data_IF_495014861587
#
_entry.id   IF_495014861587
#
_cell.length_a   1.000
_cell.length_b   1.000
_cell.length_c   1.000
_cell.angle_alpha   90.00
_cell.angle_beta   90.00
_cell.angle_gamma   90.00
#
_symmetry.space_group_name_H-M   'P 1'
#
loop_
_entity.id
_entity.type
_entity.pdbx_description
1 polymer ?
#
# COMPACT_ATOMS: atom_id res chain seq x y z
N UNK A 1 16.43 -17.58 -13.07
CA UNK A 1 16.97 -17.59 -11.71
C UNK A 1 17.06 -16.47 -11.14
N UNK A 2 16.03 -16.57 -9.87
CA UNK A 2 16.32 -14.75 -8.91
C UNK A 2 17.34 -14.97 -8.47
N UNK A 3 18.28 -14.45 -8.30
CA UNK A 3 19.88 -14.70 -7.69
C UNK A 3 19.09 -14.53 -6.63
N UNK A 4 19.66 -15.63 -5.64
CA UNK A 4 19.54 -14.96 -3.51
C UNK A 4 20.53 -13.78 -3.63
N UNK A 5 19.56 -13.38 -2.34
CA UNK A 5 20.23 -12.35 -1.90
C UNK A 5 20.10 -11.07 -2.12
N UNK A 6 18.91 -10.19 -2.81
CA UNK A 6 18.76 -8.89 -3.03
C UNK A 6 19.26 -7.65 -1.68
N UNK A 7 19.05 -8.45 -0.97
CA UNK A 7 19.05 -7.89 0.35
C UNK A 7 19.87 -8.33 1.76
N UNK A 8 21.21 -7.53 1.95
CA UNK A 8 22.73 -7.62 2.81
C UNK A 8 22.29 -7.60 4.11
N UNK A 9 22.91 -8.31 4.94
CA UNK A 9 22.66 -7.73 6.18
C UNK A 9 22.98 -6.46 6.59
N UNK A 10 23.35 -5.27 5.74
CA UNK A 10 23.87 -4.43 5.89
C UNK A 10 23.34 -3.19 4.35
N UNK A 11 22.41 -3.69 3.95
CA UNK A 11 21.73 -3.25 3.21
C UNK A 11 21.22 -1.56 3.15
N UNK A 12 22.10 -0.77 1.87
CA UNK A 12 22.66 0.38 1.82
C UNK A 12 20.81 1.37 1.44
N UNK A 13 21.13 2.69 1.07
CA UNK A 13 20.38 3.32 0.60
C UNK A 13 21.07 3.65 -1.19
N UNK A 14 22.34 3.87 -0.86
CA UNK A 14 22.83 3.50 -2.12
C UNK A 14 22.51 2.26 -3.05
N UNK A 15 21.94 0.96 -2.68
CA UNK A 15 22.08 -0.41 -2.89
C UNK A 15 20.28 -0.36 -3.35
N UNK A 16 19.64 0.17 -2.32
CA UNK A 16 18.16 0.40 -2.76
C UNK A 16 18.28 1.26 -4.06
N UNK A 17 18.81 2.45 -4.11
CA UNK A 17 18.59 3.18 -5.40
C UNK A 17 19.20 2.01 -6.67
N UNK A 18 19.97 1.23 -6.62
CA UNK A 18 20.74 0.58 -7.77
C UNK A 18 19.64 -0.45 -8.02
N UNK A 19 18.97 -1.10 -7.03
CA UNK A 19 17.78 -1.93 -7.46
C UNK A 19 17.04 -1.61 -8.77
N UNK A 20 16.84 -3.05 -9.99
CA UNK A 20 16.41 -2.38 -10.91
C UNK A 20 14.79 -3.45 -11.11
N UNK A 21 13.83 -2.37 -11.42
CA UNK A 21 12.46 -2.78 -11.37
C UNK A 21 12.48 -3.69 -13.34
N UNK A 22 12.01 -4.78 -13.26
CA UNK A 22 12.39 -4.75 -14.75
C UNK A 22 10.19 -4.66 -14.90
N UNK A 23 10.22 -3.58 -15.70
CA UNK A 23 8.78 -3.62 -16.28
C UNK A 23 7.51 -4.70 -16.47
N UNK A 24 6.42 -4.75 -16.27
CA UNK A 24 5.28 -5.24 -16.76
C UNK A 24 5.06 -5.71 -18.44
N UNK A 25 5.23 -7.37 -18.63
CA UNK A 25 4.72 -7.45 -20.03
C UNK A 25 4.13 -6.41 -20.74
N UNK A 26 4.49 -5.13 -21.75
CA UNK A 26 3.30 -4.25 -22.84
C UNK A 26 3.24 -5.33 -23.59
N UNK A 27 3.01 -6.15 -24.58
CA UNK A 27 2.51 -7.04 -24.98
C UNK A 27 1.61 -7.96 -24.69
N UNK A 28 1.37 -8.50 -23.25
CA UNK A 28 0.77 -8.86 -22.51
C UNK A 28 -0.61 -8.28 -22.31
N UNK A 29 -0.17 -7.01 -21.82
CA UNK A 29 -0.78 -6.08 -21.39
C UNK A 29 -2.22 -6.10 -23.04
N UNK A 30 -1.53 -5.63 -24.21
CA UNK A 30 -2.33 -5.42 -25.02
C UNK A 30 -2.78 -6.74 -25.47
N UNK A 31 -2.76 -8.22 -25.48
CA UNK A 31 -3.07 -9.17 -25.80
C UNK A 31 -4.37 -9.54 -24.77
N UNK A 32 -4.19 -8.89 -23.45
CA UNK A 32 -5.44 -9.66 -22.72
C UNK A 32 -6.45 -8.14 -22.71
N UNK A 33 -5.96 -7.10 -23.21
CA UNK A 33 -6.84 -6.17 -24.17
C UNK A 33 -7.85 -6.52 -25.05
N UNK A 34 -7.28 -7.19 -25.98
CA UNK A 34 -7.67 -7.23 -27.24
C UNK A 34 -8.34 -8.79 -26.72
N UNK A 35 -7.92 -9.74 -25.75
CA UNK A 35 -9.13 -11.00 -25.54
C UNK A 35 -10.26 -10.08 -24.73
N UNK A 36 -10.16 -9.43 -24.28
CA UNK A 36 -11.18 -8.22 -23.65
C UNK A 36 -12.28 -7.62 -24.86
N UNK A 37 -11.71 -7.36 -25.92
CA UNK A 37 -12.38 -7.13 -26.91
C UNK A 37 -13.05 -8.05 -27.98
N UNK A 38 -13.01 -9.19 -27.04
CA UNK A 38 -13.53 -10.25 -28.01
C UNK A 38 -14.74 -10.94 -27.36
N UNK A 39 -14.73 -10.59 -25.83
CA UNK A 39 -16.07 -10.63 -25.63
C UNK A 39 -17.30 -9.96 -26.11
N UNK A 40 -18.63 -11.15 -26.23
CA UNK A 40 -19.72 -10.82 -26.63
C UNK A 40 -20.61 -9.74 -25.65
N UNK A 41 -20.06 -8.59 -25.56
CA UNK A 41 -20.05 -7.42 -24.61
C UNK A 41 -19.65 -5.70 -25.18
N UNK A 42 -20.43 -4.72 -24.90
CA UNK A 42 -19.76 -3.76 -25.30
C UNK A 42 -18.48 -3.06 -25.15
N UNK A 43 -17.57 -2.36 -26.16
CA UNK A 43 -16.24 -2.59 -26.07
C UNK A 43 -16.27 -1.24 -24.30
N UNK A 44 -15.23 -1.86 -23.58
CA UNK A 44 -14.96 -1.60 -22.99
C UNK A 44 -16.17 -1.47 -21.31
N UNK A 45 -16.93 -2.23 -21.70
CA UNK A 45 -18.28 -2.41 -20.63
C UNK A 45 -18.12 -2.45 -19.02
N UNK A 46 -17.45 -3.56 -19.04
CA UNK A 46 -16.38 -3.47 -17.65
C UNK A 46 -15.84 -2.41 -17.20
N UNK A 47 -15.54 -1.30 -18.01
CA UNK A 47 -15.21 -0.26 -17.64
C UNK A 47 -13.24 -0.01 -16.84
N UNK A 48 -13.07 0.40 -15.95
CA UNK A 48 -11.76 0.24 -15.46
C UNK A 48 -10.92 -1.06 -15.01
N UNK A 49 -12.21 -2.12 -14.73
CA UNK A 49 -11.80 -3.33 -14.75
C UNK A 49 -11.33 -4.39 -15.90
N UNK A 50 -11.59 -4.06 -17.08
CA UNK A 50 -10.47 -4.30 -17.96
C UNK A 50 -8.85 -4.06 -18.45
N UNK A 51 -9.28 -2.63 -18.16
CA UNK A 51 -7.53 -2.09 -18.03
C UNK A 51 -6.44 -2.73 -16.70
N UNK A 52 -7.10 -2.80 -15.44
CA UNK A 52 -6.75 -3.24 -14.18
C UNK A 52 -6.60 -4.71 -14.38
N UNK A 53 -7.25 -5.56 -15.32
CA UNK A 53 -6.79 -6.88 -15.23
C UNK A 53 -6.05 -7.04 -16.06
N UNK A 54 -5.74 -6.25 -17.12
CA UNK A 54 -4.55 -6.41 -18.23
C UNK A 54 -3.64 -6.20 -17.03
N UNK A 55 -3.68 -4.74 -16.88
CA UNK A 55 -2.44 -4.79 -15.68
C UNK A 55 -1.89 -5.44 -14.98
N UNK A 56 -2.54 -6.67 -14.36
CA UNK A 56 -2.71 -7.88 -13.49
C UNK A 56 -2.43 -8.80 -14.30
N UNK A 57 -2.37 -9.23 -15.29
CA UNK A 57 -1.86 -10.42 -16.20
C UNK A 57 -0.49 -9.76 -16.60
N UNK A 58 -0.34 -8.67 -17.16
CA UNK A 58 0.78 -7.84 -17.91
C UNK A 58 2.37 -8.21 -16.84
N UNK A 59 1.51 -7.99 -15.58
CA UNK A 59 2.90 -7.82 -14.24
C UNK A 59 2.70 -9.51 -14.18
N UNK A 60 2.00 -10.39 -14.22
CA UNK A 60 2.18 -11.96 -13.70
C UNK A 60 3.39 -12.92 -15.16
N UNK A 61 2.93 -11.91 -16.47
CA UNK A 61 3.39 -12.25 -17.36
C UNK A 61 2.12 -13.30 -18.14
N UNK A 62 0.86 -13.56 -18.06
CA UNK A 62 -0.27 -14.82 -17.85
C UNK A 62 -1.13 -13.95 -18.65
N UNK A 63 -1.52 -14.25 -19.92
CA UNK A 63 -3.24 -14.12 -20.33
C UNK A 63 -4.20 -15.16 -19.51
N UNK A 64 -4.13 -16.28 -18.85
CA UNK A 64 -4.95 -16.89 -18.49
C UNK A 64 -4.62 -16.69 -16.36
N UNK A 65 -4.89 -15.20 -16.36
CA UNK A 65 -5.01 -14.37 -14.86
C UNK A 65 -5.07 -15.30 -13.67
N UNK A 66 -4.33 -15.93 -12.92
CA UNK A 66 -5.04 -16.23 -11.67
C UNK A 66 -4.82 -15.06 -10.62
N UNK A 67 -5.44 -15.05 -9.66
CA UNK A 67 -5.51 -14.17 -8.71
C UNK A 67 -5.48 -15.05 -7.51
N UNK A 68 -5.72 -16.67 -7.27
CA UNK A 68 -6.57 -16.86 -6.23
C UNK A 68 -6.23 -17.30 -4.92
N UNK A 69 -4.29 -16.87 -5.74
CA UNK A 69 -3.84 -17.08 -4.10
C UNK A 69 -3.31 -15.41 -3.63
N UNK A 70 -4.35 -15.49 -2.79
CA UNK A 70 -4.16 -13.73 -2.29
C UNK A 70 -3.59 -13.77 -0.95
N UNK A 71 -2.67 -12.54 -0.48
CA UNK A 71 -2.22 -12.15 0.62
C UNK A 71 -2.64 -10.82 0.94
N UNK A 72 -3.25 -10.63 2.36
CA UNK A 72 -3.06 -9.12 3.01
C UNK A 72 -1.84 -8.47 3.88
N UNK A 73 -1.02 -7.77 3.71
CA UNK A 73 0.14 -7.66 4.45
C UNK A 73 -0.30 -6.59 5.38
N UNK A 74 -0.09 -6.81 6.77
CA UNK A 74 -0.50 -5.50 7.60
C UNK A 74 0.59 -4.89 8.64
N UNK A 75 1.04 -4.40 8.33
CA UNK A 75 2.42 -3.37 8.71
C UNK A 75 1.56 -3.20 10.57
N UNK A 76 1.95 -3.41 11.42
CA UNK A 76 2.01 -2.67 12.80
C UNK A 76 3.00 -2.20 13.66
N UNK A 77 2.90 -0.98 13.66
CA UNK A 77 3.88 -0.21 14.65
C UNK A 77 3.21 1.03 15.08
N UNK A 78 3.78 1.55 16.19
CA UNK A 78 3.25 2.44 17.05
C UNK A 78 4.21 4.10 17.20
N UNK A 79 3.15 5.49 17.03
CA UNK A 79 4.11 6.55 15.98
C UNK A 79 4.47 7.52 17.14
N UNK A 80 5.46 7.87 17.58
CA UNK A 80 5.99 8.42 18.64
C UNK A 80 4.97 10.15 19.15
N UNK A 81 4.77 10.38 17.95
CA UNK A 81 4.39 11.68 17.53
C UNK A 81 2.89 11.59 18.53
N UNK A 82 2.47 10.60 19.10
CA UNK A 82 1.22 10.25 19.39
C UNK A 82 1.24 11.16 21.12
N UNK A 83 2.22 11.49 21.49
CA UNK A 83 3.13 11.82 23.08
C UNK A 83 2.54 13.24 22.84
N UNK A 84 2.23 13.99 21.57
CA UNK A 84 1.95 15.23 20.94
C UNK A 84 0.47 15.69 21.42
N UNK A 85 -0.66 14.65 21.71
CA UNK A 85 -1.84 14.30 21.58
C UNK A 85 -2.81 14.88 20.52
N UNK A 86 -2.35 14.48 19.44
CA UNK A 86 -2.78 14.30 17.83
C UNK A 86 -3.59 13.21 17.81
N UNK A 87 -3.87 12.50 18.40
CA UNK A 87 -4.81 10.99 18.49
C UNK A 87 -6.15 11.23 19.68
N UNK A 88 -6.97 10.79 19.17
CA UNK A 88 -8.16 10.08 20.63
C UNK A 88 -7.68 9.10 21.54
N UNK A 89 -6.87 8.15 20.91
CA UNK A 89 -6.56 6.87 21.20
C UNK A 89 -4.98 6.97 21.48
N UNK A 90 -4.64 6.22 22.83
CA UNK A 90 -3.22 5.82 23.09
C UNK A 90 -2.82 4.79 22.32
N UNK A 91 -1.51 4.95 22.33
CA UNK A 91 -0.41 3.35 21.27
C UNK A 91 -1.29 1.93 21.94
N UNK A 92 -1.71 2.11 23.65
CA UNK A 92 -2.34 0.51 23.90
C UNK A 92 -3.07 0.19 22.65
N UNK A 93 -3.87 0.44 21.74
CA UNK A 93 -5.01 0.08 20.85
C UNK A 93 -4.25 -0.31 19.35
N UNK A 94 -2.63 -0.29 19.08
CA UNK A 94 -2.37 -1.10 18.55
C UNK A 94 -1.84 -2.06 18.69
N UNK A 95 -1.56 -2.38 19.40
CA UNK A 95 -1.70 -4.05 19.92
C UNK A 95 -2.35 -4.65 20.09
N UNK A 96 -3.70 -3.61 20.90
CA UNK A 96 -5.25 -4.77 20.86
C UNK A 96 -5.36 -5.33 19.85
N UNK A 97 -5.70 -3.88 18.77
CA UNK A 97 -5.78 -4.37 17.32
C UNK A 97 -5.03 -5.67 16.39
N UNK A 98 -3.81 -5.25 16.53
CA UNK A 98 -2.78 -6.34 15.99
C UNK A 98 -3.30 -7.82 16.83
N UNK A 99 -3.18 -7.89 18.28
CA UNK A 99 -3.84 -9.10 18.17
C UNK A 99 -5.27 -9.60 17.99
N UNK A 100 -5.88 -9.20 17.41
CA UNK A 100 -7.37 -9.01 16.92
C UNK A 100 -6.77 -9.56 15.37
N UNK A 101 -6.23 -8.69 14.69
CA UNK A 101 -5.51 -9.43 13.50
C UNK A 101 -4.72 -10.17 13.54
N UNK A 102 -3.99 -11.29 14.12
CA UNK A 102 -3.69 -12.28 14.35
C UNK A 102 -4.50 -13.24 14.66
N UNK A 103 -5.33 -13.25 15.05
CA UNK A 103 -6.75 -14.27 15.13
C UNK A 103 -7.63 -14.31 14.15
N UNK A 104 -7.57 -13.34 13.36
CA UNK A 104 -8.55 -12.84 12.21
C UNK A 104 -9.58 -12.32 12.71
N UNK A 105 -9.82 -11.95 13.67
CA UNK A 105 -10.73 -11.36 14.26
C UNK A 105 -11.02 -10.03 14.21
N UNK A 106 -10.57 -9.49 13.48
CA UNK A 106 -10.41 -7.90 13.15
C UNK A 106 -11.40 -7.85 12.17
N UNK A 107 -11.86 -6.65 11.25
CA UNK A 107 -12.69 -6.13 10.40
C UNK A 107 -11.99 -6.74 8.75
N UNK A 108 -10.51 -6.63 9.03
CA UNK A 108 -9.91 -6.99 7.56
C UNK A 108 -9.62 -8.73 7.73
N UNK A 109 -9.53 -9.33 8.73
CA UNK A 109 -9.38 -10.68 8.83
C UNK A 109 -10.64 -11.66 8.59
N UNK A 110 -11.61 -10.85 8.91
CA UNK A 110 -13.00 -11.16 8.47
C UNK A 110 -13.26 -11.12 7.03
N UNK A 111 -13.15 -9.45 6.89
CA UNK A 111 -13.03 -9.52 5.38
C UNK A 111 -12.22 -10.68 4.26
N UNK A 112 -11.00 -10.45 4.78
CA UNK A 112 -9.81 -11.44 3.92
C UNK A 112 -10.36 -12.68 3.35
N UNK A 113 -11.09 -13.57 4.80
CA UNK A 113 -11.64 -14.78 5.02
C UNK A 113 -13.06 -14.84 3.96
N UNK A 114 -13.63 -13.85 3.49
CA UNK A 114 -14.85 -13.96 3.06
C UNK A 114 -14.45 -13.71 1.56
N UNK A 115 -13.39 -12.80 1.35
CA UNK A 115 -12.51 -12.91 -0.15
C UNK A 115 -11.23 -13.86 -0.51
N UNK A 116 -11.33 -15.28 0.69
CA UNK A 116 -10.65 -15.82 0.22
C UNK A 116 -8.87 -15.48 0.19
N UNK A 117 -8.30 -14.71 0.48
CA UNK A 117 -7.36 -14.31 1.36
C UNK A 117 -6.67 -14.78 2.59
N UNK A 118 -5.46 -15.01 2.46
CA UNK A 118 -4.59 -15.15 3.77
C UNK A 118 -4.46 -13.35 4.21
N UNK A 119 -4.03 -13.33 5.66
CA UNK A 119 -3.76 -12.11 6.26
C UNK A 119 -2.22 -12.66 6.46
N UNK A 120 -0.98 -11.68 6.49
CA UNK A 120 0.07 -11.78 7.07
C UNK A 120 0.54 -10.38 8.44
N UNK A 121 -0.44 -10.09 9.58
CA UNK A 121 -0.37 -9.21 10.25
C UNK A 121 1.04 -9.28 10.74
N UNK A 122 1.80 -7.97 10.86
CA UNK A 122 3.27 -7.72 11.28
C UNK A 122 3.42 -6.98 12.20
N UNK A 123 3.96 -7.76 12.99
CA UNK A 123 4.98 -6.55 14.43
C UNK A 123 5.77 -6.16 13.43
N UNK A 124 6.01 -4.65 12.93
CA UNK A 124 7.46 -4.15 12.50
C UNK A 124 7.82 -3.17 13.44
N UNK A 125 6.74 -2.77 14.37
CA UNK A 125 7.33 -1.43 15.63
C UNK A 125 6.31 -1.56 16.34
N UNK A 126 5.92 -2.21 17.33
CA UNK A 126 4.68 -2.07 18.58
C UNK A 126 5.32 -1.90 19.39
N UNK A 127 5.06 -0.77 20.26
CA UNK A 127 5.60 -0.40 21.59
C UNK A 127 5.18 -1.71 22.78
N UNK A 128 5.72 -2.23 22.62
CA UNK A 128 5.27 -3.95 23.39
C UNK A 128 6.53 -4.77 23.75
N UNK A 129 6.76 -5.40 24.54
CA UNK A 129 7.62 -6.60 24.62
C UNK A 129 6.72 -7.70 24.83
N UNK A 130 5.19 -7.88 24.03
CA UNK A 130 5.08 -8.97 24.50
C UNK A 130 4.82 -9.63 22.71
N UNK A 131 5.27 -11.08 23.04
CA UNK A 131 5.00 -11.73 21.73
C UNK A 131 3.35 -12.40 21.73
N UNK A 132 3.13 -12.23 20.67
CA UNK A 132 1.92 -11.95 20.12
C UNK A 132 1.83 -13.63 19.21
N UNK A 133 1.39 -14.55 19.50
CA UNK A 133 1.38 -16.01 18.40
C UNK A 133 0.40 -15.34 17.34
N UNK A 134 0.68 -15.40 16.14
CA UNK A 134 0.06 -15.40 14.93
C UNK A 134 0.52 -13.80 14.16
N UNK A 135 1.26 -13.41 14.72
CA UNK A 135 2.07 -12.12 14.36
C UNK A 135 3.53 -12.37 13.87
N UNK A 136 3.68 -12.04 12.65
CA UNK A 136 4.82 -11.97 12.08
C UNK A 136 5.69 -10.99 13.09
N UNK A 137 7.08 -11.69 13.33
CA UNK A 137 8.25 -10.74 14.27
C UNK A 137 8.66 -10.28 13.23
N UNK A 138 9.32 -9.23 12.74
CA UNK A 138 9.98 -7.63 12.19
C UNK A 138 10.01 -7.05 12.98
N UNK A 139 10.10 -6.51 14.33
CA UNK A 139 10.10 -5.58 15.31
C UNK A 139 11.74 -4.99 14.93
N UNK A 140 11.51 -3.93 14.21
CA UNK A 140 13.10 -2.76 14.07
C UNK A 140 13.10 -2.23 15.73
N UNK A 141 12.34 -1.44 16.19
CA UNK A 141 12.55 -1.26 17.52
C UNK A 141 10.54 -0.72 17.88
N UNK A 142 11.01 -0.81 19.29
CA UNK A 142 9.72 -0.65 19.96
C UNK A 142 9.01 0.96 20.02
N UNK A 143 7.86 1.33 18.61
CA UNK A 143 7.68 2.80 17.99
C UNK A 143 8.73 3.41 17.47
N UNK A 144 8.05 4.12 17.13
CA UNK A 144 9.30 5.62 16.66
C UNK A 144 9.32 6.58 17.80
N UNK A 145 10.58 7.45 17.67
CA UNK A 145 10.70 8.26 18.36
C UNK A 145 9.61 9.89 17.75
N UNK A 146 9.51 10.58 18.84
CA UNK A 146 8.40 11.77 18.31
C UNK A 146 9.12 12.87 17.31
N UNK A 147 9.29 12.76 16.05
CA UNK A 147 9.22 13.62 15.12
C UNK A 147 9.18 15.02 15.26
N UNK A 148 8.40 15.78 16.64
CA UNK A 148 8.45 17.27 17.08
C UNK A 148 9.41 17.40 17.76
N UNK A 149 10.30 16.55 18.11
CA UNK A 149 11.75 16.21 19.02
C UNK A 149 12.72 15.87 18.20
N UNK A 150 12.58 14.87 17.85
CA UNK A 150 13.85 14.27 16.76
C UNK A 150 13.34 13.53 15.52
N UNK A 151 13.84 13.35 15.18
CA UNK A 151 13.43 12.45 13.85
C UNK A 151 12.72 10.66 14.22
N UNK A 152 11.73 10.59 13.35
CA UNK A 152 11.34 9.35 13.63
C UNK A 152 11.82 8.37 13.76
N UNK A 153 13.15 8.17 12.88
CA UNK A 153 13.78 6.91 12.86
C UNK A 153 15.30 7.23 12.38
N UNK A 154 16.18 6.41 12.84
CA UNK A 154 17.37 6.07 12.25
C UNK A 154 17.63 5.95 10.86
N UNK A 155 18.77 6.09 9.69
CA UNK A 155 19.10 5.66 8.82
C UNK A 155 18.57 4.16 8.69
N UNK A 156 19.77 3.02 9.95
CA UNK A 156 19.58 1.73 9.86
C UNK A 156 17.68 1.37 10.16
N UNK A 157 17.45 2.05 10.95
CA UNK A 157 15.85 1.29 11.18
C UNK A 157 14.98 1.49 9.77
N UNK A 158 15.02 3.34 9.49
CA UNK A 158 14.41 2.98 8.11
C UNK A 158 14.47 1.84 7.28
N UNK A 159 15.84 1.51 6.84
CA UNK A 159 16.70 0.52 5.90
C UNK A 159 16.10 -0.44 6.29
N UNK A 160 15.85 -0.90 7.87
CA UNK A 160 15.61 -2.14 8.20
C UNK A 160 14.20 -2.62 7.83
N UNK A 161 13.22 -1.79 8.21
CA UNK A 161 11.93 -1.64 7.88
C UNK A 161 11.56 -2.05 6.67
N UNK A 162 12.05 -0.53 5.64
CA UNK A 162 12.03 -1.31 4.37
C UNK A 162 12.59 -2.72 3.78
N UNK A 163 13.35 -3.06 3.71
CA UNK A 163 13.98 -4.51 3.98
C UNK A 163 13.25 -5.61 4.73
N UNK A 164 12.79 -5.37 5.58
CA UNK A 164 11.66 -6.34 6.12
C UNK A 164 10.62 -6.44 5.31
N UNK A 165 9.81 -5.53 4.50
CA UNK A 165 8.91 -5.11 3.75
C UNK A 165 9.07 -6.22 2.49
N UNK A 166 10.26 -6.13 1.74
CA UNK A 166 10.87 -6.60 0.65
C UNK A 166 11.10 -8.05 0.88
N UNK A 167 11.20 -8.59 2.18
CA UNK A 167 11.74 -9.88 2.24
C UNK A 167 10.29 -10.46 1.85
N UNK A 168 9.39 -10.24 3.36
CA UNK A 168 8.12 -11.08 3.28
C UNK A 168 7.25 -10.79 1.79
N UNK A 169 7.73 -10.30 0.60
CA UNK A 169 7.02 -10.13 -0.46
C UNK A 169 7.84 -11.36 -1.14
N UNK A 170 9.09 -11.32 -0.70
CA UNK A 170 10.17 -12.61 -1.17
C UNK A 170 9.41 -13.99 -0.81
N UNK A 171 9.48 -14.11 0.49
CA UNK A 171 8.43 -14.78 0.90
C UNK A 171 7.16 -15.44 0.11
N UNK A 172 6.07 -14.49 0.21
CA UNK A 172 4.96 -14.56 -0.71
C UNK A 172 5.55 -15.28 -1.92
N UNK A 173 6.17 -14.52 -2.42
CA UNK A 173 6.23 -14.99 -3.92
C UNK A 173 6.59 -16.56 -3.89
N UNK A 174 7.84 -17.12 -2.90
CA UNK A 174 8.20 -18.12 -3.34
C UNK A 174 7.03 -19.07 -2.86
N UNK A 175 5.93 -18.73 -1.84
CA UNK A 175 4.69 -19.35 -1.60
C UNK A 175 3.71 -19.56 -2.71
N UNK A 176 3.59 -18.85 -3.86
CA UNK A 176 2.97 -18.53 -4.78
C UNK A 176 1.86 -17.76 -4.65
N UNK A 177 2.32 -16.30 -4.10
CA UNK A 177 1.35 -15.55 -3.72
C UNK A 177 0.81 -14.56 -5.32
N UNK A 178 -0.29 -14.57 -5.76
CA UNK A 178 -0.22 -13.74 -6.69
C UNK A 178 -0.87 -11.94 -6.88
N UNK A 179 -0.91 -12.35 -5.73
CA UNK A 179 -1.99 -10.36 -5.58
C UNK A 179 -1.95 -9.85 -4.21
N UNK A 180 -0.99 -9.07 -3.59
CA UNK A 180 -1.15 -8.46 -2.13
C UNK A 180 -1.83 -7.23 -1.93
N UNK A 181 -2.07 -7.49 -1.04
CA UNK A 181 -3.14 -6.10 -0.23
C UNK A 181 -2.42 -5.56 0.45
N UNK A 182 -2.09 -4.27 0.68
CA UNK A 182 -1.34 -3.58 1.63
C UNK A 182 -2.77 -3.29 3.12
N UNK A 183 -2.09 -3.49 4.13
CA UNK A 183 -2.75 -3.03 5.42
C UNK A 183 -1.71 -2.38 6.30
N UNK A 184 -2.70 -1.59 7.69
CA UNK A 184 -1.70 -1.07 8.30
C UNK A 184 -2.12 -1.24 9.69
N UNK A 185 -1.66 -1.09 10.75
CA UNK A 185 -2.45 -0.56 12.51
C UNK A 185 -1.03 0.32 13.24
N UNK A 186 -1.83 1.40 13.16
CA UNK A 186 -0.70 2.24 14.07
C UNK A 186 -1.20 4.01 14.69
N UNK A 187 -1.41 3.65 15.63
CA UNK A 187 -2.12 4.75 16.18
C UNK A 187 -0.98 6.06 15.90
N UNK A 188 -1.38 7.08 15.24
CA UNK A 188 -0.82 8.48 15.20
C UNK A 188 -0.74 8.15 13.21
N UNK A 189 -0.23 7.06 13.18
CA UNK A 189 0.12 7.51 11.00
C UNK A 189 -0.36 8.15 10.29
N UNK A 190 -1.90 8.22 10.70
CA UNK A 190 -2.38 9.76 10.04
C UNK A 190 -1.60 11.00 9.82
N UNK A 191 -0.82 11.25 10.81
CA UNK A 191 -0.36 12.22 11.15
C UNK A 191 1.15 12.40 10.57
N UNK A 192 1.59 11.04 10.61
CA UNK A 192 3.64 10.84 9.99
C UNK A 192 2.54 10.61 8.65
N UNK A 193 1.48 10.15 7.82
CA UNK A 193 1.02 10.45 6.59
C UNK A 193 1.28 11.65 5.99
N UNK A 194 0.13 12.58 7.23
CA UNK A 194 0.05 13.91 6.13
C UNK A 194 1.27 14.88 6.08
N UNK A 195 2.29 14.38 7.45
CA UNK A 195 3.70 15.00 7.28
C UNK A 195 4.05 14.92 6.13
N UNK A 196 4.62 13.45 5.75
CA UNK A 196 5.28 12.93 4.70
C UNK A 196 4.22 13.32 3.65
N UNK A 197 3.05 13.26 3.43
CA UNK A 197 2.82 13.92 1.85
C UNK A 197 2.76 15.41 2.07
N UNK A 198 2.78 16.01 2.79
CA UNK A 198 3.07 17.85 2.49
C UNK A 198 4.42 18.02 1.92
N UNK A 199 5.23 17.48 2.96
CA UNK A 199 6.46 16.94 2.50
C UNK A 199 7.25 16.78 1.17
N UNK A 200 6.70 15.37 0.47
CA UNK A 200 6.41 15.37 -0.41
C UNK A 200 6.17 15.99 -1.76
N UNK A 201 4.59 16.07 -1.86
CA UNK A 201 4.33 16.82 -2.46
C UNK A 201 4.27 18.79 -2.92
N UNK A 202 5.16 19.26 -1.57
CA UNK A 202 5.28 20.36 -1.03
C UNK A 202 3.96 21.44 -1.03
N UNK A 203 3.66 20.83 -0.58
CA UNK A 203 1.95 21.60 -0.19
C UNK A 203 1.67 21.93 0.84
N UNK A 204 0.68 22.62 1.08
CA UNK A 204 0.55 23.42 2.68
C UNK A 204 0.13 22.51 3.45
N UNK A 205 0.15 21.92 4.75
CA UNK A 205 -0.39 20.92 5.83
C UNK A 205 -1.36 21.08 5.56
N UNK A 206 -2.15 22.11 5.69
CA UNK A 206 -3.63 22.15 5.85
C UNK A 206 -4.60 21.23 4.84
N UNK A 207 -3.68 21.38 3.79
CA UNK A 207 -4.42 20.41 2.59
C UNK A 207 -4.54 19.33 2.83
N UNK A 208 -3.82 18.46 3.33
CA UNK A 208 -3.57 17.18 3.51
C UNK A 208 -3.18 16.56 4.91
N UNK A 209 -4.36 17.50 5.94
CA UNK A 209 -4.21 16.90 7.01
C UNK A 209 -5.68 16.33 7.58
N UNK A 210 -5.83 15.52 7.53
CA UNK A 210 -7.61 14.66 7.72
C UNK A 210 -7.13 14.91 9.55
N UNK A 211 -8.53 14.46 10.14
CA UNK A 211 -8.70 14.24 11.28
C UNK A 211 -8.64 12.84 11.74
N UNK A 212 -8.37 11.66 10.87
CA UNK A 212 -7.85 10.51 11.47
C UNK A 212 -8.98 9.71 11.54
N UNK A 213 -8.35 9.06 13.23
CA UNK A 213 -9.96 8.35 13.87
C UNK A 213 -10.82 9.34 14.86
N UNK A 214 -10.62 10.86 14.16
CA UNK A 214 -11.94 11.36 14.37
C UNK A 214 -11.76 12.53 15.20
N UNK A 215 -11.00 13.25 15.41
CA UNK A 215 -10.53 14.33 16.09
C UNK A 215 -11.57 15.47 16.33
N UNK A 216 -11.75 16.50 16.55
CA UNK A 216 -12.32 17.67 17.31
C UNK A 216 -11.75 19.14 15.78
N UNK A 217 -11.98 20.17 16.02
CA UNK A 217 -11.38 20.99 15.30
C UNK A 217 -10.31 21.27 15.88
N UNK A 218 -9.94 21.56 17.33
CA UNK A 218 -8.83 21.89 18.38
C UNK A 218 -7.83 20.27 17.67
N UNK A 219 -8.03 19.46 18.12
CA UNK A 219 -7.01 18.52 17.78
C UNK A 219 -6.76 18.50 16.50
N UNK A 220 -7.13 18.67 15.24
CA UNK A 220 -7.12 18.93 13.96
C UNK A 220 -6.15 20.05 14.07
N UNK A 221 -6.26 21.30 14.21
CA UNK A 221 -5.58 22.40 14.22
C UNK A 221 -4.32 22.12 15.08
N UNK A 222 -4.25 21.18 16.09
CA UNK A 222 -3.09 21.08 16.87
C UNK A 222 -2.15 19.96 15.91
N UNK A 223 -2.78 19.02 15.29
CA UNK A 223 -2.39 18.19 14.14
C UNK A 223 -1.67 19.16 13.06
N UNK A 224 -2.23 20.24 12.79
CA UNK A 224 -1.41 20.70 11.52
C UNK A 224 -0.07 21.52 12.14
N UNK A 225 -0.46 22.17 13.49
CA UNK A 225 0.52 23.05 14.04
C UNK A 225 1.83 22.26 14.38
N UNK A 226 1.50 20.79 14.80
CA UNK A 226 2.65 19.93 15.22
C UNK A 226 3.12 19.29 13.83
N UNK A 227 2.45 19.15 12.34
CA UNK A 227 3.37 18.88 11.39
C UNK A 227 3.90 19.76 11.15
N UNK A 228 3.25 21.32 10.64
CA UNK A 228 4.11 22.69 10.09
C UNK A 228 5.25 22.76 10.76
N UNK A 229 5.39 23.00 12.40
CA UNK A 229 6.48 23.02 12.92
C UNK A 229 7.60 21.59 12.68
N UNK A 230 7.38 20.50 12.40
CA UNK A 230 8.29 19.87 12.17
C UNK A 230 8.78 20.08 10.71
N UNK A 231 7.81 20.54 9.37
CA UNK A 231 8.61 20.92 8.55
C UNK A 231 9.16 21.69 8.15
N UNK A 232 9.15 22.74 9.23
CA UNK A 232 9.85 24.09 8.94
C UNK A 232 11.55 23.35 9.81
N UNK A 233 11.36 23.00 10.79
CA UNK A 233 12.64 22.53 11.70
C UNK A 233 13.41 21.38 10.98
N UNK A 234 12.69 20.84 10.34
CA UNK A 234 13.77 20.22 9.60
C UNK A 234 14.02 20.55 7.86
N UNK A 235 13.59 21.46 7.59
CA UNK A 235 13.06 22.04 6.21
C UNK A 235 12.95 20.83 5.25
N UNK A 236 11.82 20.10 5.53
CA UNK A 236 11.14 18.99 4.58
C UNK A 236 11.41 19.23 3.14
N UNK A 237 10.82 20.34 2.76
CA UNK A 237 10.41 20.56 1.30
C UNK A 237 11.87 20.64 0.37
N UNK A 238 12.74 20.64 1.04
CA UNK A 238 14.33 20.47 0.62
C UNK A 238 15.21 19.55 0.60
N UNK A 239 14.25 18.30 1.11
CA UNK A 239 14.87 17.17 1.71
C UNK A 239 14.47 15.94 0.68
N UNK A 240 14.88 14.88 0.39
CA UNK A 240 14.84 13.90 -0.81
C UNK A 240 13.85 13.03 0.40
N UNK A 241 13.47 12.02 -0.38
CA UNK A 241 12.02 10.80 -0.07
C UNK A 241 12.67 10.48 0.68
N UNK A 242 13.84 9.79 1.30
CA UNK A 242 14.08 9.18 2.28
C UNK A 242 14.61 9.64 3.49
N UNK A 243 15.03 10.94 3.44
CA UNK A 243 15.34 11.85 4.84
C UNK A 243 13.83 12.48 5.10
N UNK A 244 12.58 12.56 4.35
CA UNK A 244 11.48 12.89 4.87
C UNK A 244 10.83 11.67 5.41
N UNK A 245 11.05 10.50 4.68
CA UNK A 245 10.38 8.85 5.43
C UNK A 245 11.18 8.52 6.69
N UNK A 246 12.38 8.97 6.71
CA UNK A 246 13.16 8.77 8.19
C UNK A 246 12.85 9.76 9.77
N UNK A 247 12.33 10.93 8.96
CA UNK A 247 12.23 12.12 9.89
C UNK A 247 11.08 12.16 10.44
N UNK A 248 10.00 12.23 9.44
CA UNK A 248 8.78 12.60 10.07
C UNK A 248 7.67 10.86 9.98
N UNK A 249 8.16 9.95 9.13
CA UNK A 249 7.79 8.69 8.67
C UNK A 249 7.63 7.91 9.62
N UNK A 250 6.93 6.74 9.83
CA UNK A 250 6.97 5.70 10.72
C UNK A 250 7.19 4.26 10.30
N UNK A 251 7.45 3.15 11.49
CA UNK A 251 7.78 2.19 11.01
C UNK A 251 7.24 0.87 10.21
N UNK A 252 5.57 1.31 10.36
CA UNK A 252 4.72 0.75 9.49
C UNK A 252 4.55 1.32 7.67
N UNK A 253 4.84 2.43 7.49
CA UNK A 253 4.76 3.31 6.24
C UNK A 253 6.11 2.91 5.76
N UNK A 254 7.79 2.29 6.70
CA UNK A 254 8.60 2.01 5.92
C UNK A 254 8.49 0.72 5.61
N UNK A 255 8.16 -0.09 6.53
CA UNK A 255 7.39 -1.54 5.81
C UNK A 255 6.20 -1.37 4.92
N UNK A 256 5.63 -1.11 4.64
CA UNK A 256 5.08 -1.02 3.66
C UNK A 256 5.68 -0.45 2.08
N UNK A 257 6.41 0.57 2.24
CA UNK A 257 7.65 0.89 1.17
C UNK A 257 8.18 -0.13 0.69
N UNK A 258 8.63 -0.72 1.99
CA UNK A 258 9.30 -2.47 1.02
C UNK A 258 8.33 -3.15 0.73
N UNK A 259 6.54 -3.22 1.27
CA UNK A 259 5.83 -3.88 0.46
C UNK A 259 6.10 -3.68 -1.31
N UNK A 260 5.60 -2.68 -1.20
CA UNK A 260 5.41 -1.69 -2.53
C UNK A 260 6.49 -1.81 -3.60
N UNK A 261 7.92 -1.79 -2.66
CA UNK A 261 9.20 -2.20 -3.88
C UNK A 261 9.03 -3.95 -4.21
N UNK A 262 9.39 -4.47 -2.78
CA UNK A 262 8.53 -5.76 -3.15
C UNK A 262 8.11 -6.68 -4.08
N UNK A 263 6.76 -5.99 -4.32
CA UNK A 263 5.92 -6.12 -5.68
C UNK A 263 6.15 -6.23 -6.83
N UNK A 264 7.24 -5.01 -6.83
CA UNK A 264 7.75 -4.61 -8.30
C UNK A 264 8.60 -5.37 -8.36
N UNK A 265 9.88 -6.16 -7.59
CA UNK A 265 10.95 -6.90 -7.77
C UNK A 265 10.51 -7.78 -7.77
N UNK A 266 9.73 -8.82 -7.56
CA UNK A 266 9.12 -10.04 -7.94
C UNK A 266 8.31 -10.16 -8.41
N UNK A 267 7.64 -9.21 -9.44
CA UNK A 267 6.02 -9.34 -10.06
C UNK A 267 5.01 -9.68 -9.44
N UNK A 268 4.82 -8.98 -8.59
CA UNK A 268 3.18 -9.47 -7.80
C UNK A 268 2.42 -8.16 -7.84
N UNK A 269 1.16 -8.13 -7.85
CA UNK A 269 0.39 -6.81 -8.11
C UNK A 269 0.39 -6.36 -6.37
N UNK A 270 0.05 -5.34 -6.13
CA UNK A 270 0.05 -4.66 -5.19
C UNK A 270 -1.07 -4.00 -4.99
N UNK A 271 -2.35 -4.18 -4.38
CA UNK A 271 -3.72 -3.38 -4.08
C UNK A 271 -3.25 -2.17 -3.38
N UNK A 272 -3.42 -1.60 -3.57
CA UNK A 272 -3.47 -0.38 -2.02
C UNK A 272 -4.54 -0.02 -1.38
N UNK A 273 -4.60 -0.53 0.10
CA UNK A 273 -5.65 0.54 0.91
C UNK A 273 -5.99 1.85 0.55
N UNK A 274 -5.55 2.97 1.95
CA UNK A 274 -5.90 3.95 1.98
C UNK A 274 -4.82 5.10 1.76
N UNK A 275 -4.77 6.19 2.69
CA UNK A 275 -3.44 7.03 2.47
C UNK A 275 -2.39 6.76 2.91
N UNK A 276 -2.34 5.99 4.05
CA UNK A 276 -1.33 5.43 4.28
C UNK A 276 -0.61 4.69 3.78
N UNK A 277 -1.11 3.69 2.87
CA UNK A 277 -0.74 3.03 1.73
C UNK A 277 0.21 3.58 0.32
N UNK A 278 -1.51 4.88 -0.13
CA UNK A 278 -1.14 5.62 -1.05
C UNK A 278 0.37 6.59 -0.42
N UNK A 279 0.78 7.02 1.03
CA UNK A 279 2.28 7.92 0.63
C UNK A 279 3.38 6.92 0.54
N UNK A 280 3.10 5.67 1.25
CA UNK A 280 3.72 4.59 1.14
C UNK A 280 4.20 4.26 -0.22
N UNK A 281 3.29 3.87 -1.33
CA UNK A 281 3.35 3.67 -2.78
C UNK A 281 4.50 4.95 -3.02
N UNK A 282 4.34 6.53 -2.82
CA UNK A 282 4.66 7.28 -3.40
C UNK A 282 6.05 7.46 -3.01
N UNK A 283 6.30 7.12 -1.70
CA UNK A 283 8.03 6.74 -1.35
C UNK A 283 8.28 6.06 -2.25
N UNK A 284 7.60 4.53 -2.06
CA UNK A 284 8.70 3.97 -3.52
C UNK A 284 9.01 3.84 -4.20
N UNK A 285 7.90 4.89 -5.26
CA UNK A 285 8.09 5.32 -6.69
C UNK A 285 9.04 6.44 -6.38
N UNK A 286 9.42 7.35 -5.56
CA UNK A 286 10.31 8.19 -5.66
C UNK A 286 11.56 7.43 -5.12
N UNK A 287 11.70 6.60 -4.49
CA UNK A 287 12.75 6.09 -4.28
C UNK A 287 13.63 4.94 -4.79
N UNK A 288 12.96 4.70 -5.86
CA UNK A 288 12.84 3.59 -6.92
C UNK A 288 11.59 3.68 -7.99
N UNK A 289 12.21 4.52 -9.18
CA UNK A 289 11.54 4.35 -10.10
C UNK A 289 10.89 3.41 -10.70
N UNK A 290 9.58 3.21 -11.70
CA UNK A 290 8.45 1.97 -12.05
C UNK A 290 7.90 0.86 -11.05
N UNK A 291 7.77 1.76 -9.42
CA UNK A 291 7.06 0.73 -8.06
C UNK A 291 5.72 1.15 -9.23
N UNK A 292 5.01 2.44 -9.33
CA UNK A 292 3.51 2.21 -9.14
C UNK A 292 2.79 1.65 -11.23
N UNK A 293 4.17 0.45 -11.81
CA UNK A 293 3.36 0.25 -12.68
C UNK A 293 3.13 -1.31 -12.19
N UNK A 294 3.21 -2.03 -11.26
CA UNK A 294 2.41 -2.80 -9.82
C UNK A 294 1.64 -2.25 -9.45
N UNK A 295 1.24 -1.22 -8.72
CA UNK A 295 0.35 -0.53 -8.43
C UNK A 295 -1.42 -0.70 -8.81
N UNK A 296 -2.52 -0.96 -7.85
CA UNK A 296 -3.27 -1.45 -8.24
C UNK A 296 -4.23 -0.34 -6.95
N UNK A 297 -5.03 1.02 -7.14
CA UNK A 297 -5.20 1.64 -5.92
C UNK A 297 -6.62 1.04 -5.96
N UNK A 298 -7.24 0.98 -4.37
CA UNK A 298 -8.72 0.44 -4.36
C UNK A 298 -9.89 1.17 -4.56
N UNK A 299 -9.76 2.64 -3.38
CA UNK A 299 -11.17 3.11 -2.62
C UNK A 299 -10.24 4.61 -2.61
N UNK A 300 -11.50 5.35 -2.61
CA UNK A 300 -11.24 6.71 -2.90
C UNK A 300 -11.71 7.25 -1.15
N UNK A 301 -10.64 7.05 -0.50
CA UNK A 301 -10.39 7.25 1.57
C UNK A 301 -11.20 8.40 1.85
N UNK A 302 -11.50 8.90 2.89
CA UNK A 302 -11.70 10.16 2.95
C UNK A 302 -10.41 11.35 3.38
N UNK A 303 -9.45 10.80 3.79
CA UNK A 303 -8.27 11.59 4.21
C UNK A 303 -7.97 13.09 2.82
N UNK A 304 -7.87 14.16 3.63
CA UNK A 304 -7.99 15.13 2.28
C UNK A 304 -6.85 14.52 1.15
N UNK A 305 -5.33 13.79 1.75
CA UNK A 305 -4.24 14.04 0.79
C UNK A 305 -4.69 12.69 -0.58
N UNK A 306 -5.99 12.43 -0.56
CA UNK A 306 -5.76 11.19 -0.77
C UNK A 306 -6.37 11.64 -3.01
N UNK A 307 -6.56 12.62 -2.89
CA UNK A 307 -6.53 13.11 -4.21
C UNK A 307 -5.13 13.85 -4.61
N UNK A 308 -4.31 13.93 -4.17
CA UNK A 308 -3.12 14.77 -4.51
C UNK A 308 -2.24 13.40 -4.99
N UNK A 309 -2.61 12.74 -3.75
CA UNK A 309 -1.72 11.54 -4.14
C UNK A 309 -1.76 10.69 -5.26
N UNK A 310 -3.08 10.45 -5.66
CA UNK A 310 -4.18 9.73 -6.47
C UNK A 310 -3.16 10.14 -7.95
N UNK A 311 -3.04 11.31 -7.90
CA UNK A 311 -2.76 12.47 -9.05
C UNK A 311 -1.29 11.98 -9.14
N UNK A 312 -0.22 12.42 -8.30
CA UNK A 312 1.41 11.79 -8.00
C UNK A 312 1.77 10.70 -8.43
N UNK A 313 0.76 9.56 -8.26
CA UNK A 313 1.29 8.26 -8.70
C UNK A 313 0.52 7.95 -10.00
N UNK A 314 -0.57 8.60 -10.27
CA UNK A 314 -0.99 8.86 -11.53
C UNK A 314 -1.77 7.40 -11.40
N UNK A 315 -3.01 7.28 -10.36
CA UNK A 315 -3.31 5.95 -10.39
C UNK A 315 -5.18 6.50 -10.21
N UNK A 316 -6.14 5.53 -10.24
CA UNK A 316 -7.44 5.79 -10.29
C UNK A 316 -8.34 5.31 -9.12
N UNK A 317 -8.60 5.08 -8.04
CA UNK A 317 -9.57 4.67 -7.07
C UNK A 317 -11.03 4.38 -7.68
N UNK A 318 -11.15 2.46 -8.42
CA UNK A 318 -12.56 2.46 -8.53
C UNK A 318 -13.74 2.44 -7.19
N UNK A 319 -13.93 2.56 -6.02
CA UNK A 319 -14.87 2.24 -4.98
C UNK A 319 -14.93 3.21 -4.40
N UNK A 320 -16.11 4.08 -4.68
CA UNK A 320 -16.43 5.21 -3.90
C UNK A 320 -17.31 4.95 -2.63
N UNK A 321 -17.23 4.75 -1.41
CA UNK A 321 -17.96 4.13 -0.69
C UNK A 321 -17.83 4.84 0.93
N UNK A 322 -16.74 6.06 0.72
CA UNK A 322 -16.11 6.94 2.15
C UNK A 322 -15.75 6.23 2.94
N UNK A 323 -14.66 5.05 2.67
CA UNK A 323 -14.12 4.32 3.76
C UNK A 323 -13.25 5.26 4.46
N UNK A 324 -13.44 4.71 5.33
CA UNK A 324 -12.09 5.85 6.33
C UNK A 324 -11.69 4.28 8.19
N UNK A 325 -12.13 3.04 7.36
CA UNK A 325 -11.64 2.02 8.36
C UNK A 325 -9.81 2.28 8.29
N UNK A 326 -9.42 2.01 7.23
CA UNK A 326 -7.94 1.34 7.60
C UNK A 326 -7.61 -0.13 7.57
N UNK A 327 -6.58 -0.96 8.34
CA UNK A 327 -6.77 -2.52 8.13
C UNK A 327 -6.29 -2.88 6.86
N UNK A 328 -6.60 -2.25 5.84
CA UNK A 328 -6.55 -3.06 4.30
C UNK A 328 -8.03 -3.06 4.12
N UNK A 329 -9.11 -2.73 4.54
CA UNK A 329 -10.55 -3.17 4.41
C UNK A 329 -10.71 -3.16 2.92
N UNK A 330 -10.01 -1.69 2.26
CA UNK A 330 -10.68 -1.43 0.84
C UNK A 330 -9.87 -2.40 -0.01
N UNK A 331 -8.90 -2.41 -0.07
CA UNK A 331 -8.28 -3.62 -0.54
C UNK A 331 -8.20 -4.92 -0.94
N UNK A 332 -8.84 -5.55 -0.26
CA UNK A 332 -9.62 -6.80 0.63
C UNK A 332 -10.92 -6.81 -0.25
N UNK A 333 -11.52 -5.37 -0.23
CA UNK A 333 -12.79 -5.12 -1.42
C UNK A 333 -12.53 -5.35 -2.71
N UNK A 334 -11.65 -4.55 -3.24
CA UNK A 334 -11.22 -4.76 -4.38
C UNK A 334 -10.85 -5.92 -4.79
N UNK A 335 -10.10 -7.13 -4.13
CA UNK A 335 -10.04 -8.49 -4.49
C UNK A 335 -11.22 -9.27 -4.90
N UNK A 336 -12.35 -8.87 -3.94
CA UNK A 336 -13.30 -9.99 -4.37
C UNK A 336 -14.33 -8.44 -6.22
N UNK A 337 -14.23 -7.59 -5.93
CA UNK A 337 -14.36 -7.40 -7.44
C UNK A 337 -13.49 -7.39 -8.80
N UNK A 338 -12.50 -7.77 -8.31
CA UNK A 338 -11.48 -8.26 -9.61
C UNK A 338 -11.47 -9.87 -9.59
N UNK A 339 -12.01 -10.24 -8.76
CA UNK A 339 -12.34 -11.89 -8.89
C UNK A 339 -13.78 -11.71 -9.87
N UNK A 340 -14.62 -11.07 -9.62
CA UNK A 340 -15.54 -10.49 -10.60
C UNK A 340 -15.57 -10.35 -11.84
N UNK A 341 -14.29 -9.78 -11.76
CA UNK A 341 -14.36 -9.15 -13.37
C UNK A 341 -13.30 -10.07 -14.05
N UNK A 342 -12.29 -11.19 -13.30
CA UNK A 342 -12.09 -12.11 -13.77
C UNK A 342 -12.95 -13.41 -14.24
N UNK A 343 -13.95 -13.78 -14.13
CA UNK A 343 -15.10 -14.55 -13.97
C UNK A 343 -15.36 -14.25 -15.19
N UNK A 344 -15.82 -13.12 -15.60
CA UNK A 344 -16.08 -12.81 -17.25
C UNK A 344 -15.18 -12.63 -17.71
N UNK A 345 -14.13 -12.27 -17.96
CA UNK A 345 -13.10 -12.66 -18.42
C UNK A 345 -12.34 -14.27 -19.31
N UNK A 346 -12.26 -14.96 -18.12
CA UNK A 346 -12.08 -16.36 -17.97
C UNK A 346 -12.98 -17.30 -18.95
N UNK A 347 -14.42 -17.08 -18.16
CA UNK A 347 -15.75 -18.01 -18.65
C UNK A 347 -16.46 -17.22 -19.95
N UNK A 348 -15.28 -16.33 -20.97
CA UNK A 348 -15.81 -15.59 -21.85
C UNK A 348 -16.50 -16.76 -22.94
N UNK A 349 -18.14 -15.45 -23.18
CA UNK A 349 -17.95 -15.85 -24.20
C UNK A 349 -17.84 -15.22 -25.32
N UNK A 350 -17.54 -15.37 -26.78
CA UNK A 350 -17.25 -14.61 -27.99
C UNK A 350 -18.36 -14.31 -28.91
N UNK A 351 -18.34 -12.82 -29.32
CA UNK A 351 -18.94 -12.53 -30.53
C UNK A 351 -19.28 -13.74 -31.62
N UNK A 352 -18.22 -14.76 -31.60
CA UNK A 352 -18.08 -15.88 -32.62
C UNK A 352 -19.40 -16.94 -31.57
N UNK A 353 -19.12 -17.15 -31.14
CA UNK A 353 -19.92 -18.21 -29.94
C UNK A 353 -21.57 -17.78 -30.11
N UNK A 354 -21.47 -16.80 -30.00
CA UNK A 354 -23.06 -16.37 -30.76
C UNK A 354 -24.02 -15.76 -32.02
N UNK A 355 -22.28 -16.26 -32.82
CA UNK A 355 -22.78 -15.74 -34.31
C UNK A 355 -23.14 -14.30 -34.58
N UNK A 356 -22.65 -13.45 -33.90
CA UNK A 356 -22.86 -11.84 -34.46
C UNK A 356 -21.19 -11.19 -34.74
N UNK A 357 -21.15 -10.57 -35.22
CA UNK A 357 -20.46 -9.38 -35.88
C UNK A 357 -19.58 -8.96 -34.87
N UNK A 358 -18.08 -9.09 -34.44
CA UNK A 358 -17.72 -8.51 -33.15
C UNK A 358 -17.48 -6.64 -33.68
N UNK A 359 -17.56 -5.53 -32.36
CA UNK A 359 -17.38 -4.89 -32.68
C UNK A 359 -16.00 -3.73 -32.97
N UNK A 360 -15.98 -2.71 -33.54
CA UNK A 360 -15.17 -2.04 -33.95
C UNK A 360 -14.40 -0.99 -32.96
N UNK A 361 -13.35 -0.83 -32.70
CA UNK A 361 -12.96 0.50 -31.78
C UNK A 361 -13.59 1.50 -33.27
N UNK A 362 -13.58 2.45 -33.62
CA UNK A 362 -13.38 3.68 -33.95
C UNK A 362 -12.29 4.50 -33.41
N UNK A 363 -11.36 4.90 -34.31
CA UNK A 363 -10.35 5.60 -33.83
C UNK A 363 -10.05 6.91 -33.65
#
# INVERSE_FOLDING_TARGET
MIENNIISDHFTVEELKKLKITPPDAKMYKKIRSNWDSVAKPLDGMGDFEFLTAKIGAVLGDENIDISKKEVIMMCADNGVVAEGISQSGQEVTLAVAKSMARKASSVGRMAMTAGADTIPVDIGINSDESVKGLLQRKVRMGTRNFAKEPAMTKAETLEAIAAGIEIVRGCKADGCRIIATGEMGIGNTTTSAAMAAAMLRCDVATVTGRGAGLNDSGLEKKIRVIGSAIEKYDLYNKDTFEILMTVGGLDIAGLVGVCIGGALYHIPVVLDGVISMVSALAAERLLSGVTDFIISSHEGREPAVALLCEALSVKPVIRASLALGEGTGAVMMFALLDMALSVYKGRTTFDDISVSQYERYV
#
